data_IF_318938342807
#
_entry.id   IF_318938342807
#
_cell.length_a   1.000
_cell.length_b   1.000
_cell.length_c   1.000
_cell.angle_alpha   90.00
_cell.angle_beta   90.00
_cell.angle_gamma   90.00
#
_symmetry.space_group_name_H-M   'P 1'
#
loop_
_entity.id
_entity.type
_entity.pdbx_description
1 polymer ?
#
# COMPACT_ATOMS: atom_id res chain seq x y z
N UNK A 1 1.25 27.02 -8.75
CA UNK A 1 2.32 27.81 -7.59
C UNK A 1 1.04 27.52 -6.54
N UNK A 2 0.24 27.93 -6.00
CA UNK A 2 -0.91 27.40 -5.17
C UNK A 2 -1.00 26.11 -4.84
N UNK A 3 -1.08 24.76 -5.86
CA UNK A 3 -1.93 23.96 -5.88
C UNK A 3 -0.46 23.36 -5.50
N UNK A 4 0.87 23.46 -6.00
CA UNK A 4 2.35 22.90 -6.03
C UNK A 4 2.90 23.04 -4.57
N UNK A 5 2.24 23.98 -3.89
CA UNK A 5 3.03 24.16 -2.23
C UNK A 5 1.98 24.15 -1.70
N UNK A 6 0.57 23.73 -1.76
CA UNK A 6 -0.43 23.18 -0.83
C UNK A 6 -0.82 24.67 -0.24
N UNK A 7 -1.14 25.38 -0.78
CA UNK A 7 -1.18 26.98 -0.24
C UNK A 7 -2.61 26.90 0.13
N UNK A 8 -3.30 26.47 -0.61
CA UNK A 8 -4.68 26.52 -0.55
C UNK A 8 -5.23 25.85 0.91
N UNK A 9 -4.86 24.71 1.36
CA UNK A 9 -4.86 24.46 2.72
C UNK A 9 -4.64 25.44 3.91
N UNK A 10 -3.65 26.63 3.66
CA UNK A 10 -3.59 27.67 4.63
C UNK A 10 -4.91 28.31 5.61
N UNK A 11 -5.79 28.59 5.07
CA UNK A 11 -7.12 29.07 5.23
C UNK A 11 -7.83 27.97 6.38
N UNK A 12 -7.87 26.78 6.26
CA UNK A 12 -8.09 25.55 7.19
C UNK A 12 -7.48 25.47 8.51
N UNK A 13 -5.90 25.59 8.27
CA UNK A 13 -4.81 25.70 9.51
C UNK A 13 -5.25 26.54 10.42
N UNK A 14 -5.40 27.96 9.38
CA UNK A 14 -5.81 29.17 10.19
C UNK A 14 -6.46 29.12 11.36
N UNK A 15 -8.07 28.70 10.43
CA UNK A 15 -9.25 27.99 11.15
C UNK A 15 -9.02 26.91 12.37
N UNK A 16 -8.20 25.84 12.21
CA UNK A 16 -8.26 25.10 13.17
C UNK A 16 -7.09 25.48 14.23
N UNK A 17 -6.02 26.24 13.75
CA UNK A 17 -5.63 26.96 15.13
C UNK A 17 -5.92 27.65 16.28
N UNK A 18 -7.44 28.29 15.92
CA UNK A 18 -8.30 29.31 16.72
C UNK A 18 -9.07 28.48 16.95
N UNK A 19 -9.88 27.51 16.41
CA UNK A 19 -11.27 27.04 16.77
C UNK A 19 -10.84 25.47 16.37
N UNK A 20 -11.92 24.41 17.10
CA UNK A 20 -11.96 23.06 16.38
C UNK A 20 -12.76 23.56 15.36
N UNK A 21 -12.43 22.47 14.40
CA UNK A 21 -12.98 22.64 13.10
C UNK A 21 -14.25 22.18 12.99
N UNK A 22 -15.22 22.58 12.14
CA UNK A 22 -16.58 22.32 12.09
C UNK A 22 -16.87 21.79 10.49
N UNK A 23 -18.14 20.71 10.39
CA UNK A 23 -18.44 20.53 9.26
C UNK A 23 -18.37 21.48 7.90
N UNK A 24 -18.81 22.47 8.48
CA UNK A 24 -19.06 23.95 7.82
C UNK A 24 -17.57 24.29 6.66
N UNK A 25 -17.12 24.26 7.41
CA UNK A 25 -15.28 24.70 7.49
C UNK A 25 -14.34 23.60 6.18
N UNK A 26 -15.36 23.00 5.91
CA UNK A 26 -14.48 21.51 5.19
C UNK A 26 -15.14 22.18 3.47
N UNK A 27 -14.03 21.70 2.57
CA UNK A 27 -14.22 22.39 1.08
C UNK A 27 -14.98 20.94 0.70
N UNK A 28 -16.00 21.83 -0.29
CA UNK A 28 -16.82 20.72 -1.27
C UNK A 28 -15.90 20.01 -2.16
N UNK A 29 -16.05 18.56 -2.64
CA UNK A 29 -15.06 17.59 -3.10
C UNK A 29 -15.27 18.70 -4.63
N UNK A 30 -14.57 18.59 -5.21
CA UNK A 30 -14.33 18.81 -6.89
C UNK A 30 -15.01 18.25 -7.48
N UNK A 31 -15.56 18.71 -8.70
CA UNK A 31 -16.80 17.99 -9.29
C UNK A 31 -15.90 16.49 -10.23
N UNK A 32 -14.64 16.49 -10.42
CA UNK A 32 -14.18 15.02 -10.83
C UNK A 32 -13.68 14.10 -9.97
N UNK A 33 -14.04 14.23 -8.87
CA UNK A 33 -14.13 13.40 -7.82
C UNK A 33 -14.88 13.33 -7.05
N UNK A 34 -16.37 13.55 -7.95
CA UNK A 34 -17.43 12.87 -7.69
C UNK A 34 -17.81 11.44 -7.68
N UNK A 35 -18.45 10.82 -6.67
CA UNK A 35 -19.11 9.62 -6.69
C UNK A 35 -19.63 9.39 -7.74
N UNK A 36 -20.76 9.69 -8.24
CA UNK A 36 -21.71 9.48 -9.43
C UNK A 36 -20.57 9.27 -10.88
N UNK A 37 -20.12 10.17 -10.70
CA UNK A 37 -18.82 9.94 -12.31
C UNK A 37 -18.04 9.67 -12.22
N UNK A 38 -17.33 9.14 -11.37
CA UNK A 38 -16.37 8.23 -11.10
C UNK A 38 -16.83 6.87 -10.82
N UNK A 39 -17.75 6.38 -10.56
CA UNK A 39 -18.36 5.01 -10.33
C UNK A 39 -19.38 4.43 -11.45
N UNK A 40 -19.64 6.00 -12.26
CA UNK A 40 -20.33 5.36 -13.88
C UNK A 40 -19.19 5.26 -15.15
N UNK A 41 -18.33 5.81 -14.96
CA UNK A 41 -16.73 5.53 -15.85
C UNK A 41 -16.57 3.88 -15.30
N UNK A 42 -16.28 3.59 -14.31
CA UNK A 42 -15.57 2.22 -13.73
C UNK A 42 -16.52 1.46 -14.01
N UNK A 43 -17.86 1.74 -13.63
CA UNK A 43 -19.11 0.80 -14.35
C UNK A 43 -19.10 0.49 -15.73
N UNK A 44 -18.77 1.46 -16.58
CA UNK A 44 -19.04 1.39 -18.03
C UNK A 44 -17.82 0.76 -18.53
N UNK A 45 -16.65 0.61 -17.96
CA UNK A 45 -15.38 -0.32 -18.52
C UNK A 45 -15.73 -1.71 -17.88
N UNK A 46 -16.44 -1.61 -16.64
CA UNK A 46 -17.03 -3.38 -16.00
C UNK A 46 -17.81 -3.80 -17.12
N UNK A 47 -19.11 -3.33 -17.04
CA UNK A 47 -20.10 -3.70 -18.16
C UNK A 47 -19.60 -4.20 -19.39
N UNK A 48 -18.68 -3.35 -20.05
CA UNK A 48 -17.96 -3.61 -21.28
C UNK A 48 -17.07 -4.99 -20.93
N UNK A 49 -16.04 -4.93 -20.07
CA UNK A 49 -15.64 -6.24 -19.44
C UNK A 49 -16.54 -7.38 -19.72
N UNK A 50 -17.40 -7.51 -18.73
CA UNK A 50 -18.36 -8.59 -18.78
C UNK A 50 -18.86 -8.83 -19.98
N UNK A 51 -19.20 -8.16 -20.83
CA UNK A 51 -19.91 -8.12 -22.05
C UNK A 51 -18.67 -9.51 -23.22
N UNK A 52 -17.63 -8.38 -23.23
CA UNK A 52 -16.31 -9.32 -23.93
C UNK A 52 -16.34 -10.89 -23.30
N UNK A 53 -16.71 -10.73 -21.93
CA UNK A 53 -16.19 -11.63 -21.67
C UNK A 53 -16.66 -12.83 -21.85
N UNK A 54 -18.44 -12.98 -21.58
CA UNK A 54 -19.49 -13.49 -22.52
C UNK A 54 -18.69 -14.05 -23.71
N UNK A 55 -18.46 -12.87 -25.14
CA UNK A 55 -18.34 -13.79 -26.66
C UNK A 55 -17.47 -14.34 -26.08
N UNK A 56 -15.94 -14.27 -25.28
CA UNK A 56 -14.83 -14.67 -25.56
C UNK A 56 -14.93 -16.09 -24.55
N UNK A 57 -16.35 -16.20 -23.73
CA UNK A 57 -16.59 -17.78 -23.54
C UNK A 57 -15.27 -18.13 -22.21
N UNK A 58 -14.97 -16.37 -21.53
CA UNK A 58 -13.90 -16.32 -20.09
C UNK A 58 -14.61 -15.83 -19.38
N UNK A 59 -13.86 -15.85 -18.35
CA UNK A 59 -14.51 -15.22 -17.00
C UNK A 59 -14.08 -13.48 -16.84
N UNK A 60 -15.31 -12.97 -16.62
CA UNK A 60 -14.86 -11.27 -16.64
C UNK A 60 -13.76 -11.05 -15.34
N UNK A 61 -12.81 -10.37 -15.56
CA UNK A 61 -11.89 -9.78 -14.87
C UNK A 61 -11.61 -7.86 -14.03
N UNK A 62 -11.84 -8.17 -13.32
CA UNK A 62 -12.02 -6.48 -12.22
C UNK A 62 -10.70 -5.77 -12.34
N UNK A 63 -9.95 -6.63 -12.79
CA UNK A 63 -8.88 -5.89 -12.94
C UNK A 63 -7.56 -5.38 -14.27
N UNK A 64 -9.14 -5.85 -15.47
CA UNK A 64 -8.84 -5.58 -16.55
C UNK A 64 -9.72 -4.27 -16.47
N UNK A 65 -10.58 -4.21 -15.87
CA UNK A 65 -11.66 -2.73 -15.84
C UNK A 65 -11.01 -1.80 -15.62
N UNK A 66 -10.26 -1.88 -14.44
CA UNK A 66 -9.49 -0.95 -13.21
C UNK A 66 -8.14 -0.70 -14.28
N UNK A 67 -7.30 -1.36 -14.79
CA UNK A 67 -6.49 -1.10 -15.93
C UNK A 67 -6.73 -0.27 -16.97
N UNK A 68 -7.87 -0.61 -17.38
CA UNK A 68 -8.69 0.48 -19.07
C UNK A 68 -8.94 1.67 -18.52
N UNK A 69 -9.76 2.01 -17.15
CA UNK A 69 -10.01 3.36 -16.84
C UNK A 69 -8.81 4.09 -16.35
N UNK A 70 -7.99 3.31 -15.61
CA UNK A 70 -7.08 4.51 -14.92
C UNK A 70 -5.61 3.85 -15.12
N UNK A 71 -5.16 3.18 -15.90
CA UNK A 71 -3.82 2.59 -16.10
C UNK A 71 -3.00 3.58 -16.93
N UNK A 72 -4.18 4.97 -17.81
CA UNK A 72 -3.19 5.63 -18.90
C UNK A 72 -2.92 6.38 -17.62
N UNK A 73 -4.06 7.08 -17.08
CA UNK A 73 -3.20 8.21 -16.02
C UNK A 73 -2.74 7.83 -15.37
N UNK A 74 -2.14 6.52 -14.68
CA UNK A 74 -1.11 6.39 -13.89
C UNK A 74 0.14 5.82 -14.41
N UNK A 75 0.04 5.62 -15.31
CA UNK A 75 1.60 5.58 -16.18
C UNK A 75 2.06 6.48 -16.53
N UNK A 76 1.65 7.77 -16.36
CA UNK A 76 2.06 8.85 -16.88
C UNK A 76 2.65 9.54 -15.55
N UNK A 77 2.18 9.26 -14.44
CA UNK A 77 2.52 9.89 -13.10
C UNK A 77 3.97 8.41 -12.68
N UNK A 78 4.00 7.22 -13.08
CA UNK A 78 5.09 6.12 -13.41
C UNK A 78 6.24 7.05 -13.95
N UNK A 79 6.15 7.51 -14.66
CA UNK A 79 7.42 8.57 -15.76
C UNK A 79 7.95 9.67 -14.82
N UNK A 80 7.00 10.32 -14.26
CA UNK A 80 7.18 11.50 -13.30
C UNK A 80 8.26 10.98 -11.91
N UNK A 81 7.99 9.48 -11.51
CA UNK A 81 8.81 8.96 -10.61
C UNK A 81 9.96 8.28 -10.81
N UNK A 82 10.37 7.75 -12.27
CA UNK A 82 11.74 7.51 -12.53
C UNK A 82 12.34 8.42 -12.73
N UNK A 83 11.91 9.93 -12.93
CA UNK A 83 12.77 11.19 -13.02
C UNK A 83 12.50 11.36 -11.60
N UNK A 84 12.08 11.49 -10.54
CA UNK A 84 12.35 11.64 -9.39
C UNK A 84 13.38 10.52 -8.34
N UNK A 85 13.47 9.38 -8.76
CA UNK A 85 14.17 8.64 -8.54
C UNK A 85 15.66 8.97 -9.26
N UNK A 86 16.12 9.12 -10.70
CA UNK A 86 16.48 9.64 -11.42
C UNK A 86 17.16 10.99 -10.96
N UNK A 87 16.57 11.64 -10.48
CA UNK A 87 17.54 13.23 -9.72
C UNK A 87 18.35 12.84 -7.98
N UNK A 88 17.45 11.48 -7.71
CA UNK A 88 17.86 11.09 -6.05
C UNK A 88 19.40 10.43 -6.84
N UNK A 89 19.62 9.91 -7.37
CA UNK A 89 20.71 9.44 -7.96
C UNK A 89 22.10 10.18 -8.70
N UNK A 90 21.61 11.25 -8.80
CA UNK A 90 22.39 11.96 -9.63
C UNK A 90 22.89 12.92 -8.27
N UNK A 91 22.58 13.86 -7.81
CA UNK A 91 22.60 14.18 -6.30
C UNK A 91 23.99 13.83 -5.95
N UNK A 92 24.41 12.41 -5.33
CA UNK A 92 25.74 11.87 -5.02
C UNK A 92 27.01 12.50 -5.85
N UNK A 93 26.36 12.23 -7.08
CA UNK A 93 27.66 12.90 -8.29
C UNK A 93 27.78 14.27 -8.28
N UNK A 94 27.14 15.00 -7.76
CA UNK A 94 27.28 16.55 -7.83
C UNK A 94 28.17 16.73 -6.50
N UNK A 95 27.66 15.82 -5.62
CA UNK A 95 28.43 15.95 -4.26
C UNK A 95 29.74 15.15 -4.45
N UNK A 96 30.11 14.54 -4.77
CA UNK A 96 31.30 13.76 -5.05
C UNK A 96 32.46 14.74 -5.89
N UNK A 97 31.60 15.55 -7.15
CA UNK A 97 32.73 16.39 -7.45
C UNK A 97 33.26 17.38 -6.86
N UNK A 98 32.04 18.33 -6.08
CA UNK A 98 32.11 18.96 -5.20
C UNK A 98 33.48 18.76 -4.03
N UNK A 99 33.41 17.44 -3.62
CA UNK A 99 34.33 17.12 -2.71
C UNK A 99 35.84 16.86 -3.58
N UNK A 100 35.72 16.46 -4.41
CA UNK A 100 36.78 16.83 -5.87
C UNK A 100 37.37 18.02 -5.47
N UNK A 101 37.12 18.98 -5.97
CA UNK A 101 37.45 20.05 -5.75
C UNK A 101 38.10 20.38 -4.67
N UNK A 102 37.73 20.19 -3.64
CA UNK A 102 38.04 20.50 -2.43
C UNK A 102 39.53 19.98 -1.72
N UNK A 103 39.43 18.39 -2.34
CA UNK A 103 40.70 17.82 -2.10
C UNK A 103 41.63 18.10 -2.96
N UNK A 104 41.31 18.82 -4.28
CA UNK A 104 42.26 18.92 -5.45
C UNK A 104 42.52 21.06 -5.27
N UNK A 105 42.31 21.18 -4.31
CA UNK A 105 42.31 22.71 -4.42
C UNK A 105 43.56 23.32 -5.27
N UNK A 106 42.87 24.64 -5.97
CA UNK A 106 44.29 25.26 -6.30
C UNK A 106 44.04 26.67 -6.12
N UNK A 107 44.65 27.35 -5.46
CA UNK A 107 44.25 28.90 -5.31
C UNK A 107 44.48 29.50 -7.16
N UNK A 108 45.43 29.33 -7.53
CA UNK A 108 45.19 30.25 -9.01
C UNK A 108 44.26 29.46 -10.61
N UNK A 109 43.57 28.25 -9.99
CA UNK A 109 43.26 27.91 -10.94
C UNK A 109 41.12 28.91 -10.62
N UNK A 110 41.21 30.09 -10.98
CA UNK A 110 39.90 30.56 -10.88
C UNK A 110 38.33 29.51 -11.77
N UNK A 111 38.96 29.26 -13.23
CA UNK A 111 37.68 27.93 -13.72
C UNK A 111 37.45 27.13 -13.00
N UNK A 112 38.30 26.06 -12.66
CA UNK A 112 37.58 25.39 -11.24
C UNK A 112 37.25 25.68 -9.90
N UNK A 113 36.81 27.10 -9.68
CA UNK A 113 35.89 27.33 -8.53
C UNK A 113 34.75 27.65 -9.25
N UNK A 114 34.49 28.03 -10.57
CA UNK A 114 33.52 28.65 -11.30
C UNK A 114 32.75 27.01 -11.51
N UNK A 115 33.40 26.11 -11.95
CA UNK A 115 33.05 25.12 -11.75
C UNK A 115 32.49 24.06 -10.74
N UNK A 116 33.04 24.32 -9.62
CA UNK A 116 32.45 23.97 -8.22
C UNK A 116 31.36 24.73 -7.61
N UNK A 117 31.03 26.45 -8.29
CA UNK A 117 30.23 26.91 -8.01
C UNK A 117 29.06 26.40 -9.39
N UNK A 118 29.36 25.82 -10.34
CA UNK A 118 28.05 25.04 -10.71
C UNK A 118 27.54 23.48 -10.27
N UNK A 119 28.64 23.25 -10.02
CA UNK A 119 28.16 21.59 -9.27
C UNK A 119 27.08 22.02 -7.88
N UNK A 120 27.34 22.95 -7.37
CA UNK A 120 26.92 23.45 -6.33
C UNK A 120 25.67 24.06 -6.50
N UNK A 121 25.41 24.42 -7.51
CA UNK A 121 24.37 25.12 -8.05
C UNK A 121 23.35 23.82 -8.63
N UNK A 122 23.88 23.22 -9.56
CA UNK A 122 23.41 21.47 -10.12
C UNK A 122 22.81 20.69 -8.44
N UNK A 123 23.52 20.09 -7.83
CA UNK A 123 22.76 20.14 -6.85
C UNK A 123 21.77 20.59 -5.96
N UNK A 124 21.96 21.84 -5.57
CA UNK A 124 20.89 22.69 -5.02
C UNK A 124 19.43 22.99 -5.99
N UNK A 125 19.65 22.93 -6.81
CA UNK A 125 18.64 22.68 -8.28
C UNK A 125 17.85 21.03 -8.17
N UNK A 126 19.24 19.98 -8.23
CA UNK A 126 18.64 18.95 -8.29
C UNK A 126 17.66 18.40 -6.77
N UNK A 127 17.89 18.70 -5.59
CA UNK A 127 17.28 18.56 -4.13
C UNK A 127 15.71 19.36 -4.38
N UNK A 128 15.90 20.50 -4.86
CA UNK A 128 14.24 20.93 -5.03
C UNK A 128 13.61 20.58 -6.31
N UNK A 129 14.39 20.23 -7.27
CA UNK A 129 13.37 19.40 -8.39
C UNK A 129 12.91 18.18 -7.50
N UNK A 130 13.56 17.40 -6.98
CA UNK A 130 13.23 16.11 -5.99
C UNK A 130 12.42 16.23 -5.29
N UNK A 131 12.23 17.26 -4.29
CA UNK A 131 11.26 17.76 -3.28
C UNK A 131 10.25 18.07 -3.84
N UNK A 132 9.90 19.17 -5.08
CA UNK A 132 8.60 19.15 -5.90
C UNK A 132 8.17 17.64 -6.67
N UNK A 133 9.07 16.99 -7.26
CA UNK A 133 8.53 15.82 -7.78
C UNK A 133 7.94 15.08 -6.82
N UNK A 134 8.70 14.67 -5.67
CA UNK A 134 8.20 13.77 -4.67
C UNK A 134 6.90 13.91 -4.55
N UNK A 135 6.39 15.20 -3.75
CA UNK A 135 5.19 15.71 -3.28
C UNK A 135 4.23 15.93 -4.12
N UNK A 136 4.43 16.43 -5.71
CA UNK A 136 3.60 15.52 -6.78
C UNK A 136 3.01 14.79 -7.01
N UNK A 137 4.07 13.88 -7.04
CA UNK A 137 4.19 12.34 -7.35
C UNK A 137 2.85 12.07 -5.77
N UNK A 138 3.37 11.97 -4.72
CA UNK A 138 2.64 11.46 -3.51
C UNK A 138 0.98 11.74 -3.21
N UNK A 139 1.25 13.36 -3.91
CA UNK A 139 0.25 13.86 -3.62
C UNK A 139 -1.29 13.17 -4.64
N UNK A 140 -0.65 13.33 -6.07
CA UNK A 140 -1.28 12.59 -7.25
C UNK A 140 -1.70 11.26 -7.11
N UNK A 141 -1.12 10.84 -6.35
CA UNK A 141 -0.92 9.15 -6.18
C UNK A 141 -2.02 8.58 -5.35
N UNK A 142 -1.88 9.32 -4.05
CA UNK A 142 -3.19 9.25 -3.10
C UNK A 142 -4.42 9.87 -3.98
N UNK A 143 -4.85 10.88 -4.72
CA UNK A 143 -5.84 11.45 -5.04
C UNK A 143 -6.13 10.03 -6.44
N UNK A 144 -5.34 9.73 -6.95
CA UNK A 144 -6.11 8.26 -8.14
C UNK A 144 -6.28 6.85 -7.33
N UNK A 145 -5.31 6.96 -6.08
CA UNK A 145 -5.84 5.81 -4.91
C UNK A 145 -7.56 5.74 -4.26
N UNK A 146 -7.46 7.31 -4.30
CA UNK A 146 -8.98 7.65 -3.48
C UNK A 146 -10.13 7.60 -4.72
N UNK A 147 -9.83 8.24 -5.75
CA UNK A 147 -10.65 8.04 -7.05
C UNK A 147 -11.32 6.75 -7.28
N UNK A 148 -10.21 5.73 -7.33
CA UNK A 148 -10.28 4.46 -7.52
C UNK A 148 -11.43 3.50 -6.23
N UNK A 149 -11.28 4.32 -5.20
CA UNK A 149 -11.72 3.91 -4.02
C UNK A 149 -13.36 4.05 -4.08
N UNK A 150 -13.41 5.13 -3.75
CA UNK A 150 -14.87 6.01 -4.41
C UNK A 150 -15.61 5.21 -5.83
N UNK A 151 -14.78 5.14 -7.04
CA UNK A 151 -15.54 4.19 -7.84
C UNK A 151 -15.97 2.71 -7.42
N UNK A 152 -15.08 1.77 -6.92
CA UNK A 152 -15.15 0.85 -6.54
C UNK A 152 -16.54 0.38 -5.18
N UNK A 153 -16.72 1.82 -4.75
CA UNK A 153 -17.66 1.88 -3.37
C UNK A 153 -18.99 1.90 -4.13
N UNK A 154 -18.74 2.89 -4.98
CA UNK A 154 -20.12 3.08 -6.00
C UNK A 154 -20.29 1.90 -6.32
N UNK A 155 -19.88 1.04 -7.28
CA UNK A 155 -20.26 -0.38 -8.00
C UNK A 155 -20.91 -0.86 -6.89
N UNK A 156 -19.82 -1.20 -5.39
CA UNK A 156 -20.25 -2.26 -4.54
C UNK A 156 -21.82 -1.66 -4.02
N UNK A 157 -22.42 -0.23 -4.32
CA UNK A 157 -23.18 0.43 -3.78
C UNK A 157 -24.15 0.20 -4.68
N UNK A 158 -23.89 0.31 -6.09
CA UNK A 158 -25.12 -0.06 -6.80
C UNK A 158 -25.54 -1.53 -7.19
N UNK A 159 -24.37 -2.20 -6.91
CA UNK A 159 -24.58 -3.83 -6.81
C UNK A 159 -25.65 -4.54 -6.03
N UNK A 160 -25.35 -3.73 -4.45
CA UNK A 160 -26.22 -3.93 -3.51
C UNK A 160 -27.47 -3.08 -3.49
N UNK A 161 -27.70 -2.05 -4.21
CA UNK A 161 -29.09 -1.28 -4.43
C UNK A 161 -29.86 -2.35 -5.14
N UNK A 162 -29.28 -2.50 -6.34
CA UNK A 162 -30.16 -3.69 -7.46
C UNK A 162 -30.20 -5.11 -6.32
N UNK A 163 -29.36 -5.52 -5.92
CA UNK A 163 -29.74 -6.62 -5.07
C UNK A 163 -30.97 -6.85 -4.29
N UNK A 164 -30.60 -5.70 -3.26
CA UNK A 164 -31.35 -5.39 -2.09
C UNK A 164 -32.54 -5.34 -2.74
N UNK A 165 -33.08 -4.54 -3.44
CA UNK A 165 -34.22 -4.42 -4.51
C UNK A 165 -34.89 -5.45 -4.68
N UNK A 166 -34.50 -6.27 -4.85
CA UNK A 166 -34.79 -7.77 -5.40
C UNK A 166 -34.92 -8.96 -4.98
N UNK A 167 -33.91 -8.81 -3.47
CA UNK A 167 -33.26 -9.79 -2.78
C UNK A 167 -34.18 -10.34 -1.50
N UNK A 168 -35.22 -9.72 -1.62
CA UNK A 168 -36.26 -10.18 -0.71
C UNK A 168 -36.95 -11.16 -0.64
N UNK A 169 -36.56 -11.90 -2.09
CA UNK A 169 -36.70 -13.72 -2.26
C UNK A 169 -35.43 -14.45 -2.06
N UNK A 170 -35.14 -14.17 -0.85
CA UNK A 170 -34.86 -15.70 -0.08
C UNK A 170 -33.56 -16.19 -0.44
N UNK A 171 -32.98 -16.21 -1.95
CA UNK A 171 -31.98 -17.13 -2.19
C UNK A 171 -30.44 -16.61 -2.50
N UNK A 172 -30.29 -15.76 -2.36
CA UNK A 172 -28.71 -14.63 -2.72
C UNK A 172 -28.20 -14.01 -1.41
N UNK A 173 -29.24 -13.52 -0.24
CA UNK A 173 -29.03 -13.29 1.17
C UNK A 173 -27.94 -14.40 1.38
N UNK A 174 -28.29 -15.68 0.91
CA UNK A 174 -26.98 -17.01 2.20
C UNK A 174 -25.98 -16.94 1.14
N UNK A 175 -25.79 -16.46 0.37
CA UNK A 175 -24.30 -16.81 0.25
C UNK A 175 -22.97 -15.11 0.71
N UNK A 176 -23.61 -13.93 1.28
CA UNK A 176 -23.59 -12.78 1.40
C UNK A 176 -23.82 -12.39 2.39
N UNK A 177 -23.44 -12.04 4.11
CA UNK A 177 -23.87 -11.67 4.96
C UNK A 177 -23.57 -9.97 4.89
N UNK A 178 -24.33 -9.07 5.70
CA UNK A 178 -24.07 -7.58 5.67
C UNK A 178 -22.84 -7.11 5.64
N UNK A 179 -21.89 -8.19 7.11
CA UNK A 179 -20.46 -8.26 7.73
C UNK A 179 -20.03 -8.08 6.69
N UNK A 180 -19.51 -9.13 5.57
CA UNK A 180 -18.94 -8.83 5.03
C UNK A 180 -18.95 -8.17 3.95
N UNK A 181 -19.99 -7.26 3.39
CA UNK A 181 -20.57 -5.94 2.53
C UNK A 181 -20.11 -4.82 3.32
N UNK A 182 -19.86 -4.91 4.59
CA UNK A 182 -19.43 -3.97 5.33
C UNK A 182 -17.61 -4.10 5.72
N UNK A 183 -17.60 -5.65 5.16
CA UNK A 183 -15.43 -5.78 5.14
C UNK A 183 -15.42 -5.29 4.02
N UNK A 184 -16.28 -5.70 2.75
CA UNK A 184 -15.52 -4.91 1.60
C UNK A 184 -15.30 -3.16 1.67
N UNK A 185 -16.51 -2.86 2.28
CA UNK A 185 -16.11 -1.41 1.98
C UNK A 185 -15.22 -0.88 2.95
N UNK A 186 -14.90 -1.59 4.04
CA UNK A 186 -14.21 -0.53 4.89
C UNK A 186 -12.79 -1.34 5.07
N UNK A 187 -12.16 -2.30 4.53
CA UNK A 187 -10.80 -2.71 4.32
C UNK A 187 -10.48 -3.26 2.41
N UNK A 188 -11.43 -3.80 2.20
CA UNK A 188 -10.69 -4.28 1.15
C UNK A 188 -10.61 -3.05 -0.22
N UNK A 189 -11.46 -1.94 0.19
CA UNK A 189 -11.32 -0.89 -0.77
C UNK A 189 -10.54 0.09 -0.12
N UNK A 190 -9.63 -0.07 0.40
CA UNK A 190 -8.88 0.54 1.55
C UNK A 190 -7.24 0.42 1.27
N UNK A 191 -7.74 -0.44 0.47
CA UNK A 191 -6.36 -1.09 0.23
C UNK A 191 -5.64 -0.52 -1.31
N UNK A 192 -6.79 0.08 -2.03
CA UNK A 192 -6.80 0.58 -3.25
C UNK A 192 -5.64 2.34 -2.84
N UNK A 193 -5.91 2.84 -2.32
CA UNK A 193 -5.01 3.71 -1.80
C UNK A 193 -3.54 3.83 -1.54
N UNK A 194 -3.09 2.60 -0.80
CA UNK A 194 -1.87 1.91 -0.60
C UNK A 194 -1.01 1.64 -1.53
N UNK A 195 -1.70 0.55 -2.16
CA UNK A 195 -1.22 0.13 -3.51
C UNK A 195 -0.83 1.04 -4.87
N UNK A 196 -1.46 2.27 -4.86
CA UNK A 196 -1.19 3.15 -6.22
C UNK A 196 -0.38 3.84 -5.73
N UNK A 197 0.05 4.05 -4.44
CA UNK A 197 1.23 4.60 -4.10
C UNK A 197 2.92 4.33 -4.18
N UNK A 198 2.55 2.47 -3.97
CA UNK A 198 3.73 1.44 -3.96
C UNK A 198 4.14 1.52 -5.61
N UNK A 199 3.04 1.10 -6.01
CA UNK A 199 2.80 0.28 -7.48
C UNK A 199 3.77 0.28 -8.40
N UNK A 200 4.39 1.65 -8.65
CA UNK A 200 5.60 2.00 -9.71
C UNK A 200 6.74 1.45 -9.15
N UNK A 201 7.13 1.40 -7.80
CA UNK A 201 8.42 1.20 -7.31
C UNK A 201 8.52 -0.15 -7.34
N UNK A 202 7.62 -1.12 -8.02
CA UNK A 202 8.17 -2.90 -8.59
C UNK A 202 9.27 -2.39 -9.97
N UNK A 203 8.96 -1.79 -10.73
CA UNK A 203 9.46 -1.16 -12.04
C UNK A 203 10.72 -0.56 -11.64
N UNK A 204 10.53 0.76 -10.97
CA UNK A 204 11.51 2.03 -10.73
C UNK A 204 12.03 1.32 -9.75
N UNK A 205 11.87 0.20 -8.69
CA UNK A 205 12.95 -0.14 -7.58
C UNK A 205 14.06 -0.76 -8.81
N UNK A 206 13.72 -2.21 -9.28
CA UNK A 206 15.06 -2.79 -10.18
C UNK A 206 15.48 -2.06 -10.77
N UNK A 207 14.95 -0.71 -11.63
CA UNK A 207 15.56 0.06 -12.49
C UNK A 207 16.52 0.98 -11.50
N UNK A 208 16.57 1.07 -10.47
CA UNK A 208 17.38 2.43 -9.66
C UNK A 208 18.17 1.21 -9.34
N UNK A 209 17.82 0.13 -9.02
CA UNK A 209 19.53 -0.81 -8.59
C UNK A 209 19.89 -1.10 -9.69
N UNK A 210 19.56 -1.52 -11.03
CA UNK A 210 20.86 -1.68 -11.81
C UNK A 210 21.50 -0.63 -12.11
N UNK A 211 21.03 0.94 -12.36
CA UNK A 211 21.79 1.97 -12.54
C UNK A 211 22.64 2.54 -11.13
N UNK A 212 22.09 2.28 -9.58
CA UNK A 212 23.07 2.84 -9.00
C UNK A 212 24.85 1.22 -9.17
N UNK A 213 24.25 0.11 -9.40
CA UNK A 213 25.16 -0.75 -9.37
C UNK A 213 25.86 -0.37 -10.50
N UNK A 214 25.62 -0.11 -11.95
CA UNK A 214 26.17 0.62 -12.62
C UNK A 214 27.54 1.46 -12.11
N UNK A 215 27.21 2.70 -11.42
CA UNK A 215 27.70 3.63 -11.26
C UNK A 215 28.57 3.32 -10.48
N UNK A 216 28.13 2.35 -9.10
CA UNK A 216 29.30 1.39 -8.21
C UNK A 216 30.34 0.97 -9.50
N UNK A 217 30.09 0.21 -9.76
CA UNK A 217 31.02 -0.40 -11.35
C UNK A 217 32.15 0.27 -11.68
N UNK A 218 31.74 1.88 -12.11
CA UNK A 218 32.47 2.65 -12.64
C UNK A 218 33.10 3.35 -11.80
N UNK A 219 32.93 3.75 -10.52
CA UNK A 219 33.69 4.23 -9.47
C UNK A 219 34.58 3.19 -8.75
N UNK A 220 34.19 2.07 -8.25
CA UNK A 220 35.28 1.35 -7.52
C UNK A 220 35.37 0.12 -8.28
N UNK A 221 34.96 -0.31 -9.01
CA UNK A 221 35.54 -1.84 -9.79
C UNK A 221 35.05 -2.80 -9.30
N UNK A 222 35.72 -4.30 -9.53
CA UNK A 222 35.33 -5.13 -8.63
C UNK A 222 34.85 -5.36 -7.16
N UNK A 223 35.07 -4.29 -6.39
CA UNK A 223 34.93 -4.04 -4.96
C UNK A 223 33.80 -4.14 -4.05
N UNK A 224 32.51 -3.80 -5.35
CA UNK A 224 31.30 -3.48 -4.91
C UNK A 224 30.42 -4.89 -4.59
N UNK A 225 31.14 -5.79 -5.48
CA UNK A 225 30.06 -7.23 -5.72
C UNK A 225 29.88 -8.11 -4.41
N UNK A 226 30.95 -7.91 -3.36
CA UNK A 226 30.73 -8.59 -2.12
C UNK A 226 29.18 -7.33 -1.22
N UNK A 227 29.38 -6.63 -1.65
CA UNK A 227 28.64 -6.43 -0.88
C UNK A 227 27.17 -5.77 -1.33
N UNK A 228 26.89 -6.49 -2.27
CA UNK A 228 25.42 -6.74 -3.22
C UNK A 228 25.18 -8.40 -2.70
N UNK A 229 26.34 -9.01 -2.84
CA UNK A 229 26.06 -10.29 -2.14
C UNK A 229 24.95 -10.25 -0.77
N UNK A 230 26.07 -9.27 0.29
CA UNK A 230 25.39 -8.62 1.65
C UNK A 230 23.78 -8.63 1.37
N UNK A 231 23.96 -7.58 0.38
CA UNK A 231 22.31 -7.48 0.04
C UNK A 231 21.44 -8.19 0.05
N UNK A 232 21.94 -8.99 -0.90
CA UNK A 232 21.16 -9.98 -1.47
C UNK A 232 20.35 -10.92 -0.10
N UNK A 233 21.91 -11.56 0.76
CA UNK A 233 21.63 -12.42 1.79
C UNK A 233 20.85 -11.85 3.19
N UNK A 234 20.94 -10.21 3.01
CA UNK A 234 20.01 -9.41 4.00
C UNK A 234 18.68 -9.26 3.42
N UNK A 235 18.39 -9.13 2.00
CA UNK A 235 16.98 -9.30 1.32
C UNK A 235 15.91 -10.62 1.96
N UNK A 236 16.72 -12.15 1.65
CA UNK A 236 16.11 -13.21 2.01
C UNK A 236 15.90 -13.22 3.70
N UNK A 237 17.05 -12.92 4.39
CA UNK A 237 16.84 -12.69 5.74
C UNK A 237 15.58 -11.79 6.42
N UNK A 238 15.56 -11.17 5.86
CA UNK A 238 13.89 -9.85 5.95
C UNK A 238 12.84 -10.45 5.08
N UNK A 239 12.88 -11.49 4.45
CA UNK A 239 11.94 -12.08 3.96
C UNK A 239 11.51 -13.65 4.78
N UNK A 240 12.25 -14.29 5.62
CA UNK A 240 12.06 -14.86 6.37
C UNK A 240 11.51 -14.17 7.42
N UNK A 241 12.15 -13.05 8.46
CA UNK A 241 11.50 -12.31 9.07
C UNK A 241 10.23 -12.30 8.84
N UNK A 242 9.93 -11.52 7.78
CA UNK A 242 8.19 -11.26 7.34
C UNK A 242 7.39 -12.61 6.86
N UNK A 243 8.14 -13.78 6.73
CA UNK A 243 7.28 -15.22 7.08
C UNK A 243 6.72 -15.54 8.33
N UNK A 244 7.85 -15.40 8.79
CA UNK A 244 7.53 -15.77 10.80
C UNK A 244 6.67 -14.83 11.16
N UNK A 245 7.19 -13.57 11.49
CA UNK A 245 5.96 -12.29 11.47
C UNK A 245 4.59 -12.67 11.12
N UNK A 246 4.16 -13.39 10.03
CA UNK A 246 2.85 -13.43 9.58
C UNK A 246 2.46 -14.68 10.36
N UNK A 247 3.32 -15.90 10.43
CA UNK A 247 3.54 -16.75 11.20
C UNK A 247 2.45 -16.59 12.48
N UNK A 248 3.59 -15.56 13.64
CA UNK A 248 3.56 -15.09 14.66
C UNK A 248 2.18 -14.51 14.48
N UNK A 249 1.47 -13.25 13.93
CA UNK A 249 0.61 -12.32 13.57
C UNK A 249 -0.99 -13.14 13.88
N UNK A 250 -0.86 -14.46 12.95
CA UNK A 250 -1.95 -15.09 12.55
C UNK A 250 -2.17 -16.24 14.37
N UNK A 251 -1.06 -16.21 15.17
CA UNK A 251 -1.48 -17.24 16.30
C UNK A 251 -1.75 -16.02 17.46
N UNK A 252 -1.18 -14.84 17.10
CA UNK A 252 -2.01 -13.74 17.98
C UNK A 252 -3.15 -13.46 18.23
N UNK A 253 -3.79 -13.46 16.56
CA UNK A 253 -4.99 -12.71 16.79
C UNK A 253 -5.96 -14.13 17.07
N UNK A 254 -5.90 -15.58 16.83
CA UNK A 254 -6.40 -16.29 17.20
C UNK A 254 -6.68 -16.18 18.42
N UNK A 255 -5.67 -16.36 19.51
CA UNK A 255 -5.78 -15.71 20.92
C UNK A 255 -6.39 -15.04 21.50
N UNK A 256 -6.81 -13.74 20.37
CA UNK A 256 -7.20 -12.40 20.37
C UNK A 256 -8.56 -12.49 20.57
N UNK A 257 -9.25 -13.44 19.37
CA UNK A 257 -10.41 -13.84 19.11
C UNK A 257 -11.00 -14.48 20.20
N UNK A 258 -10.18 -15.57 20.92
CA UNK A 258 -10.41 -16.47 22.14
C UNK A 258 -10.70 -15.95 23.28
N UNK A 259 -10.33 -14.81 23.35
CA UNK A 259 -10.02 -13.91 25.02
C UNK A 259 -11.19 -13.07 24.50
N UNK A 260 -11.16 -12.49 23.60
CA UNK A 260 -12.28 -11.61 23.24
C UNK A 260 -13.92 -12.32 23.23
N UNK A 261 -14.16 -13.77 22.64
CA UNK A 261 -14.83 -14.22 22.77
C UNK A 261 -15.47 -14.55 24.40
N UNK A 262 -14.59 -15.42 25.31
CA UNK A 262 -14.78 -15.81 26.30
C UNK A 262 -15.01 -14.43 27.12
N UNK A 263 -14.77 -13.17 26.82
CA UNK A 263 -15.14 -12.08 27.37
C UNK A 263 -16.43 -11.37 27.07
N UNK A 264 -16.89 -11.79 26.18
CA UNK A 264 -18.14 -11.92 25.75
C UNK A 264 -19.28 -12.59 26.47
N UNK A 265 -18.81 -13.72 26.32
CA UNK A 265 -19.95 -14.86 27.51
C UNK A 265 -19.43 -14.43 28.59
N UNK A 266 -18.61 -13.97 29.36
CA UNK A 266 -18.40 -13.38 30.93
C UNK A 266 -19.84 -12.38 31.23
N UNK A 267 -19.58 -11.26 30.12
CA UNK A 267 -20.18 -10.51 30.48
C UNK A 267 -21.80 -10.16 29.95
N UNK A 268 -21.88 -11.36 28.60
CA UNK A 268 -23.51 -11.90 28.93
C UNK A 268 -23.99 -12.49 30.08
N UNK A 269 -22.94 -13.22 30.72
CA UNK A 269 -23.18 -13.88 31.88
C UNK A 269 -23.02 -13.42 33.13
N UNK A 270 -23.13 -12.18 33.33
CA UNK A 270 -22.50 -11.38 34.85
C UNK A 270 -23.07 -11.89 35.89
N UNK A 271 -24.60 -12.17 35.59
CA UNK A 271 -25.12 -11.68 36.75
C UNK A 271 -25.15 -12.90 37.65
N UNK A 272 -25.32 -14.43 36.66
CA UNK A 272 -24.83 -15.66 37.19
C UNK A 272 -23.18 -15.39 37.74
N UNK A 273 -22.45 -14.88 37.14
CA UNK A 273 -21.23 -14.67 37.83
C UNK A 273 -21.14 -14.30 39.45
N UNK A 274 -21.88 -13.28 39.18
CA UNK A 274 -22.09 -12.60 40.95
C UNK A 274 -22.88 -13.22 41.74
N UNK A 275 -24.04 -13.50 41.00
CA UNK A 275 -24.46 -14.70 42.13
C UNK A 275 -24.01 -15.49 43.14
N UNK A 276 -23.05 -16.26 42.05
CA UNK A 276 -22.06 -17.51 42.70
C UNK A 276 -20.70 -17.14 43.07
N UNK A 277 -20.57 -15.37 42.99
CA UNK A 277 -19.15 -15.16 43.56
C UNK A 277 -17.64 -15.90 42.55
N UNK A 278 -17.95 -16.09 41.02
CA UNK A 278 -17.21 -16.77 40.69
C UNK A 278 -16.07 -15.63 39.71
N UNK A 279 -16.48 -14.27 40.37
CA UNK A 279 -15.59 -13.84 39.46
C UNK A 279 -14.05 -14.05 39.47
N UNK A 280 -13.26 -14.72 40.68
CA UNK A 280 -11.86 -14.82 40.89
C UNK A 280 -11.78 -15.40 39.62
N UNK A 281 -12.70 -16.92 39.43
CA UNK A 281 -12.02 -17.86 38.56
C UNK A 281 -11.83 -17.29 37.26
N UNK A 282 -12.84 -16.51 36.71
CA UNK A 282 -12.96 -15.73 35.54
C UNK A 282 -12.31 -14.67 34.97
N UNK A 283 -11.85 -14.49 36.45
CA UNK A 283 -10.41 -13.17 36.39
C UNK A 283 -9.07 -14.22 35.88
N UNK A 284 -9.20 -15.49 36.92
CA UNK A 284 -8.00 -15.91 36.75
C UNK A 284 -7.69 -17.31 34.77
N UNK A 285 -9.37 -17.26 34.95
CA UNK A 285 -9.09 -17.52 33.20
C UNK A 285 -8.89 -16.98 32.19
N UNK A 286 -9.48 -15.38 32.37
CA UNK A 286 -9.50 -14.39 31.30
C UNK A 286 -7.58 -14.10 31.12
N UNK A 287 -7.23 -14.23 32.78
CA UNK A 287 -5.32 -13.70 32.85
C UNK A 287 -4.48 -14.87 31.88
N UNK A 288 -4.85 -16.08 32.23
CA UNK A 288 -4.23 -17.17 31.60
C UNK A 288 -3.80 -16.96 30.30
N UNK A 289 -5.39 -16.77 29.52
CA UNK A 289 -5.64 -16.15 28.08
C UNK A 289 -4.88 -14.94 27.52
N UNK A 290 -4.89 -14.41 28.29
CA UNK A 290 -3.73 -12.62 27.99
C UNK A 290 -2.41 -13.26 28.19
N UNK A 291 -1.49 -13.92 29.31
CA UNK A 291 -0.71 -14.45 29.26
C UNK A 291 0.10 -14.89 28.32
N UNK A 292 -1.05 -15.88 27.35
CA UNK A 292 -0.62 -16.56 26.39
C UNK A 292 -0.54 -15.89 25.38
N UNK A 293 -1.48 -14.57 24.92
CA UNK A 293 -1.79 -13.60 23.90
C UNK A 293 -0.02 -12.86 24.05
N UNK A 294 0.02 -12.33 25.16
CA UNK A 294 0.73 -11.39 25.66
C UNK A 294 2.50 -11.99 24.69
N UNK A 295 2.41 -13.49 24.98
CA UNK A 295 3.65 -14.02 25.08
C UNK A 295 4.13 -13.95 23.52
N UNK A 296 2.76 -14.27 22.68
CA UNK A 296 3.34 -14.15 21.44
C UNK A 296 3.24 -12.72 20.54
N UNK A 297 2.26 -12.15 21.32
CA UNK A 297 2.95 -10.41 20.79
C UNK A 297 4.21 -10.16 21.34
N UNK A 298 4.57 -10.40 22.66
CA UNK A 298 6.51 -10.20 22.77
C UNK A 298 7.12 -10.52 21.49
N UNK A 299 6.80 -11.76 21.23
CA UNK A 299 7.62 -12.62 20.00
C UNK A 299 8.17 -11.98 18.87
N UNK A 300 6.59 -11.24 18.53
CA UNK A 300 6.23 -10.77 17.19
C UNK A 300 7.21 -9.11 17.28
N UNK A 301 7.13 -8.63 18.82
CA UNK A 301 7.17 -7.64 18.58
C UNK A 301 9.21 -7.38 18.72
N UNK A 302 9.72 -8.53 18.88
CA UNK A 302 11.24 -8.41 18.97
C UNK A 302 11.49 -8.74 17.28
N UNK A 303 10.69 -9.93 16.97
CA UNK A 303 11.07 -9.90 15.39
C UNK A 303 11.07 -8.61 14.75
N UNK A 304 9.71 -7.99 15.22
CA UNK A 304 9.61 -6.67 14.28
C UNK A 304 10.60 -5.35 14.58
N UNK A 305 11.45 -5.56 15.44
CA UNK A 305 12.46 -4.72 16.47
C UNK A 305 13.72 -5.27 15.47
N UNK A 306 13.66 -6.72 15.50
CA UNK A 306 15.45 -7.29 14.49
C UNK A 306 14.96 -6.70 13.27
N UNK A 307 13.88 -6.89 12.42
CA UNK A 307 13.86 -6.56 11.25
C UNK A 307 14.13 -5.01 11.35
N UNK A 308 14.01 -4.06 11.41
CA UNK A 308 14.21 -2.06 12.37
C UNK A 308 15.19 -2.39 12.04
N UNK A 309 15.85 -2.97 13.17
CA UNK A 309 17.73 -3.05 12.91
C UNK A 309 18.15 -3.71 12.07
N UNK A 310 18.10 -4.61 11.51
CA UNK A 310 18.36 -5.09 10.28
C UNK A 310 18.27 -3.99 9.47
N UNK A 311 16.90 -3.10 8.83
CA UNK A 311 16.99 -2.25 7.70
C UNK A 311 18.57 -1.32 7.94
N UNK A 312 18.72 -0.50 9.43
CA UNK A 312 19.55 0.28 9.50
C UNK A 312 21.21 -0.05 9.40
N UNK A 313 20.72 -1.42 9.82
CA UNK A 313 22.27 -2.17 9.14
C UNK A 313 22.57 -2.05 7.94
N UNK A 314 22.11 -2.84 7.32
CA UNK A 314 22.43 -2.66 6.01
C UNK A 314 23.56 -2.33 5.35
N UNK A 315 23.07 -0.98 5.34
CA UNK A 315 24.16 0.14 4.48
C UNK A 315 25.39 0.32 5.17
N UNK A 316 25.28 0.08 6.45
CA UNK A 316 26.88 0.21 7.46
C UNK A 316 27.59 -1.64 6.94
N UNK A 317 27.19 -2.55 6.75
CA UNK A 317 27.38 -3.32 6.67
C UNK A 317 27.99 -3.58 5.09
N UNK A 318 27.42 -3.34 4.21
CA UNK A 318 27.85 -2.95 2.72
C UNK A 318 28.71 -1.86 2.57
N UNK A 319 28.82 -0.91 3.53
CA UNK A 319 29.78 0.05 3.00
C UNK A 319 31.14 -0.40 3.71
N UNK A 320 31.41 -1.13 5.00
CA UNK A 320 32.11 -1.23 5.51
C UNK A 320 33.07 -2.71 4.98
N UNK A 321 32.06 -3.64 3.83
CA UNK A 321 32.72 -4.68 3.28
C UNK A 321 33.28 -4.26 2.25
N UNK A 322 32.72 -3.18 1.38
CA UNK A 322 33.37 -2.41 0.05
C UNK A 322 34.32 -2.04 0.41
N UNK A 323 34.47 -1.03 2.03
CA UNK A 323 36.42 -0.52 1.63
C UNK A 323 37.03 -1.67 2.10
N UNK A 324 36.97 -2.49 2.85
CA UNK A 324 37.79 -3.76 3.36
C UNK A 324 38.01 -4.08 1.87
N UNK A 325 37.47 -4.87 1.31
CA UNK A 325 37.41 -5.24 -0.18
C UNK A 325 38.61 -4.54 -0.79
N UNK A 326 37.95 -3.17 -1.00
CA UNK A 326 39.21 -2.31 -1.89
C UNK A 326 40.24 -2.05 -1.76
N UNK A 327 40.42 -1.84 -0.08
CA UNK A 327 41.85 -1.88 0.28
C UNK A 327 42.38 -3.17 0.44
N UNK A 328 42.13 -4.31 0.41
CA UNK A 328 42.68 -5.68 -0.29
C UNK A 328 43.05 -5.79 -1.45
N UNK A 329 42.30 -5.56 -2.66
CA UNK A 329 42.76 -4.84 -4.19
C UNK A 329 43.25 -3.96 -4.10
N UNK A 330 44.16 -3.53 -3.20
CA UNK A 330 45.18 -1.91 -3.03
C UNK A 330 44.61 -0.87 -4.08
N UNK A 331 43.54 -0.94 -4.34
CA UNK A 331 42.88 0.34 -4.65
C UNK A 331 42.89 1.75 -3.91
N UNK A 332 43.64 2.61 -4.48
CA UNK A 332 43.49 3.79 -3.57
C UNK A 332 41.59 4.60 -3.99
N UNK A 333 41.40 5.18 -2.88
CA UNK A 333 40.30 5.25 -2.70
C UNK A 333 40.41 6.90 -1.97
N UNK A 334 39.75 7.84 -2.98
CA UNK A 334 39.55 9.45 -2.34
C UNK A 334 38.13 10.10 -1.72
N UNK A 335 38.46 10.72 -1.24
CA UNK A 335 37.37 11.16 0.02
C UNK A 335 36.09 11.00 -1.15
N UNK A 336 36.18 11.68 -2.36
CA UNK A 336 34.86 11.87 -3.15
C UNK A 336 34.66 10.64 -3.54
N UNK A 337 35.16 9.71 -4.10
CA UNK A 337 34.79 8.20 -4.52
C UNK A 337 33.84 7.86 -3.08
N UNK A 338 34.77 7.34 -1.75
CA UNK A 338 33.88 7.48 0.04
C UNK A 338 32.74 8.35 -0.17
N UNK A 339 32.57 9.11 -0.36
CA UNK A 339 31.08 10.24 -0.24
C UNK A 339 30.24 9.65 -1.23
N UNK A 340 30.46 9.64 -2.33
CA UNK A 340 29.38 9.06 -3.25
C UNK A 340 29.09 7.82 -3.62
N UNK A 341 30.12 6.90 -3.03
CA UNK A 341 29.79 5.11 -2.54
C UNK A 341 28.59 5.12 -1.93
N UNK A 342 28.25 5.80 -0.40
CA UNK A 342 28.11 5.66 0.63
C UNK A 342 26.65 6.04 0.49
N UNK A 343 26.79 7.30 -0.11
CA UNK A 343 25.40 8.24 -0.72
C UNK A 343 24.87 7.08 -1.30
N UNK A 344 25.05 6.51 -2.50
CA UNK A 344 24.41 5.69 -3.44
C UNK A 344 24.48 4.26 -2.88
N UNK A 345 24.91 3.71 -1.73
CA UNK A 345 24.21 2.56 -0.69
C UNK A 345 22.81 3.11 -0.28
N UNK A 346 22.97 4.20 0.53
CA UNK A 346 21.91 4.83 0.90
C UNK A 346 20.83 4.83 0.17
N UNK A 347 20.73 5.42 -0.84
CA UNK A 347 19.57 5.31 -1.94
C UNK A 347 19.11 4.30 -2.30
N UNK A 348 20.49 2.80 -2.40
CA UNK A 348 19.99 1.68 -2.57
C UNK A 348 19.38 1.39 -1.47
N UNK A 349 19.79 1.30 -0.62
CA UNK A 349 18.98 0.26 0.52
C UNK A 349 17.66 0.95 0.96
N UNK A 350 17.03 2.44 0.62
CA UNK A 350 15.74 2.75 0.69
C UNK A 350 14.65 1.83 0.08
N UNK A 351 15.23 1.68 -1.75
CA UNK A 351 14.43 1.51 -2.92
C UNK A 351 14.31 -0.11 -2.38
N UNK A 352 15.48 -0.87 -2.13
CA UNK A 352 15.33 -1.97 -2.48
C UNK A 352 14.88 -2.77 -0.80
N UNK A 353 14.98 -2.39 -0.10
CA UNK A 353 14.65 -2.99 1.26
C UNK A 353 13.31 -2.02 1.99
N UNK A 354 12.91 -1.51 1.75
CA UNK A 354 12.11 -0.72 1.82
C UNK A 354 10.39 -0.44 0.72
N UNK A 355 11.20 -0.07 -0.18
CA UNK A 355 10.14 0.39 -1.35
C UNK A 355 9.43 -0.73 -1.63
N UNK A 356 10.39 -1.34 -2.76
CA UNK A 356 10.02 -2.69 -3.23
C UNK A 356 9.27 -3.60 -2.84
N UNK A 357 9.79 -3.81 -1.36
CA UNK A 357 9.24 -4.97 -0.40
C UNK A 357 7.57 -4.61 0.20
N UNK A 358 7.41 -3.06 -0.02
CA UNK A 358 6.14 -2.57 0.98
C UNK A 358 5.31 -2.58 -1.08
N UNK A 359 6.28 -2.38 -1.93
CA UNK A 359 4.86 -2.77 -3.33
C UNK A 359 4.58 -4.10 -3.48
N UNK A 360 5.19 -5.05 -3.31
CA UNK A 360 5.15 -6.54 -3.13
C UNK A 360 3.92 -6.84 -2.16
N UNK A 361 3.94 -6.44 -1.32
CA UNK A 361 2.99 -6.53 -0.24
C UNK A 361 1.70 -5.92 -0.28
N UNK A 362 1.34 -4.61 -1.33
CA UNK A 362 0.13 -3.95 -1.16
C UNK A 362 -0.43 -4.86 -2.63
N UNK A 363 0.63 -4.94 -3.11
CA UNK A 363 -0.04 -5.32 -4.29
C UNK A 363 -0.83 -6.79 -3.86
N UNK A 364 -0.17 -8.04 -3.48
CA UNK A 364 -0.68 -8.71 -2.87
C UNK A 364 -2.19 -9.55 -2.54
N UNK A 365 -1.87 -8.43 -1.50
CA UNK A 365 -2.86 -7.59 -0.93
C UNK A 365 -4.03 -7.11 -1.77
N UNK A 366 -3.95 -6.31 -2.63
CA UNK A 366 -5.14 -5.24 -3.57
C UNK A 366 -5.71 -6.03 -4.50
N UNK A 367 -4.76 -7.72 -4.65
CA UNK A 367 -5.18 -8.56 -5.78
C UNK A 367 -6.34 -9.38 -5.32
N UNK A 368 -5.60 -9.95 -3.78
CA UNK A 368 -6.86 -10.63 -2.83
C UNK A 368 -8.22 -9.98 -2.82
N UNK A 369 -8.06 -8.74 -2.38
CA UNK A 369 -9.41 -7.65 -2.60
C UNK A 369 -10.14 -7.80 -3.71
N UNK A 370 -9.49 -7.38 -4.68
CA UNK A 370 -9.96 -7.37 -5.99
C UNK A 370 -10.94 -8.60 -6.35
N UNK A 371 -10.20 -9.81 -6.12
CA UNK A 371 -10.85 -11.14 -6.35
C UNK A 371 -12.02 -11.13 -5.33
N UNK A 372 -11.91 -11.12 -3.86
CA UNK A 372 -13.33 -10.48 -3.13
C UNK A 372 -14.70 -9.56 -3.91
N UNK A 373 -14.10 -8.43 -4.35
CA UNK A 373 -14.87 -7.58 -4.84
C UNK A 373 -15.59 -8.38 -6.01
N UNK A 374 -14.74 -8.77 -7.15
CA UNK A 374 -14.95 -9.16 -8.31
C UNK A 374 -15.87 -10.38 -8.04
N UNK A 375 -15.61 -11.00 -7.30
CA UNK A 375 -16.48 -12.76 -6.80
C UNK A 375 -17.95 -11.93 -6.24
N UNK A 376 -17.94 -10.77 -5.82
CA UNK A 376 -19.35 -10.54 -5.37
C UNK A 376 -20.19 -9.58 -6.50
N UNK A 377 -19.49 -8.86 -7.14
CA UNK A 377 -20.04 -7.92 -8.02
C UNK A 377 -20.82 -9.43 -9.09
N UNK A 378 -20.35 -10.46 -9.11
CA UNK A 378 -20.56 -11.85 -10.29
C UNK A 378 -21.62 -12.37 -9.65
N UNK A 379 -21.93 -12.34 -8.32
CA UNK A 379 -23.20 -12.76 -7.84
C UNK A 379 -24.43 -12.87 -8.57
N UNK A 380 -25.02 -13.80 -8.64
CA UNK A 380 -26.66 -14.06 -9.88
C UNK A 380 -27.21 -12.90 -9.12
N UNK A 381 -27.77 -12.07 -10.38
CA UNK A 381 -29.14 -11.20 -9.91
C UNK A 381 -30.40 -11.91 -10.72
N UNK A 382 -31.14 -12.00 -9.36
CA UNK A 382 -32.49 -12.53 -9.21
C UNK A 382 -33.02 -11.56 -10.25
N UNK A 383 -33.60 -12.47 -11.73
CA UNK A 383 -34.39 -11.84 -12.63
C UNK A 383 -35.22 -11.05 -12.07
N UNK A 384 -35.85 -10.16 -12.81
CA UNK A 384 -36.83 -9.60 -12.42
C UNK A 384 -38.52 -10.26 -12.91
N UNK A 385 -38.98 -10.68 -11.79
CA UNK A 385 -40.03 -11.67 -11.53
C UNK A 385 -40.94 -10.26 -11.74
N UNK A 386 -41.14 -10.41 -13.31
CA UNK A 386 -42.41 -9.50 -13.53
C UNK A 386 -43.39 -10.44 -12.45
N UNK A 387 -44.69 -9.76 -11.74
CA UNK A 387 -45.84 -10.58 -11.26
C UNK A 387 -46.62 -9.98 -12.55
N UNK A 388 -47.00 -11.02 -13.09
CA UNK A 388 -48.19 -11.22 -13.85
C UNK A 388 -49.15 -11.31 -12.77
N UNK A 389 -50.05 -10.75 -12.52
CA UNK A 389 -51.33 -11.09 -11.93
C UNK A 389 -52.13 -11.89 -12.09
N UNK A 390 -52.35 -13.14 -11.67
CA UNK A 390 -53.26 -14.30 -12.30
C UNK A 390 -54.42 -13.26 -12.98
N UNK A 391 -54.62 -13.50 -13.89
CA UNK A 391 -56.43 -13.11 -14.19
C UNK A 391 -57.83 -13.52 -13.55
N UNK A 392 -57.29 -14.12 -12.83
CA UNK A 392 -58.80 -14.94 -12.21
C UNK A 392 -58.62 -14.49 -10.35
N UNK A 393 -59.04 -13.19 -9.85
CA UNK A 393 -59.01 -12.68 -8.86
C UNK A 393 -59.27 -13.09 -7.90
N UNK A 394 -59.82 -14.67 -7.24
CA UNK A 394 -60.15 -15.63 -6.74
C UNK A 394 -58.53 -16.23 -6.06
N UNK A 395 -57.54 -16.67 -6.57
CA UNK A 395 -56.67 -17.72 -6.25
C UNK A 395 -55.69 -16.26 -6.07
N UNK A 396 -55.34 -16.37 -4.55
CA UNK A 396 -54.28 -14.83 -3.99
C UNK A 396 -52.89 -15.59 -3.89
N UNK A 397 -53.18 -17.10 -3.76
CA UNK A 397 -51.45 -17.97 -3.53
C UNK A 397 -51.89 -19.03 -3.52
N UNK A 398 -51.27 -20.09 -4.90
CA UNK A 398 -51.37 -21.56 -4.48
C UNK A 398 -50.18 -22.39 -4.58
N UNK A 399 -49.84 -23.09 -3.54
CA UNK A 399 -48.80 -23.94 -3.30
C UNK A 399 -49.06 -25.39 -3.44
N UNK A 400 -48.46 -25.86 -4.37
CA UNK A 400 -48.81 -27.08 -4.86
C UNK A 400 -47.39 -28.36 -4.51
N UNK A 401 -46.90 -29.42 -3.49
CA UNK A 401 -45.90 -30.09 -2.98
C UNK A 401 -44.46 -29.28 -2.79
N UNK A 402 -44.46 -28.62 -2.13
CA UNK A 402 -43.78 -27.31 -1.12
C UNK A 402 -42.87 -28.18 -0.56
N UNK A 403 -41.56 -28.41 -0.57
CA UNK A 403 -40.57 -28.77 0.26
C UNK A 403 -39.40 -27.89 0.50
N UNK A 404 -39.07 -27.73 1.71
CA UNK A 404 -38.18 -26.58 2.11
C UNK A 404 -37.44 -27.11 3.33
N UNK A 405 -35.89 -26.99 3.28
CA UNK A 405 -34.64 -27.21 4.09
C UNK A 405 -34.12 -26.46 4.42
N UNK A 406 -33.12 -25.75 5.86
CA UNK A 406 -32.65 -24.86 6.30
C UNK A 406 -31.51 -24.92 5.73
N UNK A 407 -30.94 -26.37 5.69
CA UNK A 407 -29.78 -26.76 5.46
C UNK A 407 -29.59 -27.57 4.08
N UNK A 408 -28.66 -27.63 3.11
CA UNK A 408 -28.51 -28.52 1.76
C UNK A 408 -26.99 -29.33 2.42
#
# INVERSE_FOLDING_TARGET
LLLMFNRWLNPLFKISHKRKLEEDDMYPVLPEDRSQLLGEELQGYWDQEVLRAQEDAREPSLMKAIVKCYGKSYLVWGMLTCLEEGTRVVQPIFLGKMVSYIENYDPANSAALHEAYGYAAGLSACVLVWAILHHLYFYHMQRVGMRLRVAVCHMIYRKVSVTWHFALSSSAMGKTTTGQIVNLLSNDVNRFDQVMMFLHYLWVGPLLAVTVTTLLWMEIGMSYLPAMAVLIILLLLQSCFRMLFSSLRSKTAALTDNRISTMSEVINGIKTIKMNAWEKSFIDLISRLRQKEISKILKSSYLRGMNLASFFAVSKIMIFVTFITNDLLDNLITASQVFLVVTLFEALRFSSTLYFPMAVEKVSEAIVSIRRIENFLLLDEIPQLNPQLPSDGETIVDMNNFTASWDK
#
